data_IF_744525355518
#
_entry.id   IF_744525355518
#
_cell.length_a   1.000
_cell.length_b   1.000
_cell.length_c   1.000
_cell.angle_alpha   90.00
_cell.angle_beta   90.00
_cell.angle_gamma   90.00
#
_symmetry.space_group_name_H-M   'P 1'
#
loop_
_entity.id
_entity.type
_entity.pdbx_description
1 polymer ?
#
# COMPACT_ATOMS: atom_id res chain seq x y z
N UNK A 1 68.19 84.20 -81.36
CA UNK A 1 68.42 83.70 -83.10
C UNK A 1 68.77 82.56 -82.94
N UNK A 2 67.83 81.65 -83.85
CA UNK A 2 66.76 80.95 -83.16
C UNK A 2 66.89 79.26 -82.63
N UNK A 3 66.10 79.17 -81.85
CA UNK A 3 66.24 77.39 -81.51
C UNK A 3 65.43 76.80 -82.83
N UNK A 4 65.61 75.37 -82.84
CA UNK A 4 65.21 74.62 -83.54
C UNK A 4 64.90 73.26 -82.61
N UNK A 5 63.31 72.93 -82.79
CA UNK A 5 62.70 72.10 -82.17
C UNK A 5 62.96 70.65 -82.20
N UNK A 6 63.44 69.62 -81.59
CA UNK A 6 63.15 68.65 -81.73
C UNK A 6 61.64 67.70 -81.59
N UNK A 7 61.07 66.91 -82.86
CA UNK A 7 59.92 66.65 -82.61
C UNK A 7 60.18 64.96 -82.53
N UNK A 8 60.02 64.67 -81.26
CA UNK A 8 60.38 62.88 -81.31
C UNK A 8 58.81 62.39 -81.27
N UNK A 9 58.74 61.14 -82.34
CA UNK A 9 57.94 60.47 -82.79
C UNK A 9 57.71 59.11 -81.78
N UNK A 10 56.69 58.77 -81.34
CA UNK A 10 56.59 57.58 -80.10
C UNK A 10 56.24 56.21 -81.27
N UNK A 11 57.03 55.29 -80.80
CA UNK A 11 57.25 53.86 -81.90
C UNK A 11 56.16 53.41 -80.81
N UNK A 12 54.65 52.63 -81.56
CA UNK A 12 53.75 51.31 -81.21
C UNK A 12 54.72 50.38 -80.60
N UNK A 13 53.87 49.70 -79.49
CA UNK A 13 54.84 48.86 -78.30
C UNK A 13 54.10 47.22 -79.23
N UNK A 14 55.34 46.65 -79.59
CA UNK A 14 54.96 45.47 -80.24
C UNK A 14 54.33 44.29 -79.17
N UNK A 15 52.86 43.82 -79.64
CA UNK A 15 52.22 42.78 -79.27
C UNK A 15 53.14 41.53 -78.43
N UNK A 16 53.40 41.48 -77.52
CA UNK A 16 54.17 39.63 -77.35
C UNK A 16 53.24 38.65 -76.80
N UNK A 17 52.58 37.98 -77.81
CA UNK A 17 51.74 37.14 -78.35
C UNK A 17 52.48 35.73 -77.37
N UNK A 18 53.54 35.82 -77.45
CA UNK A 18 53.85 34.53 -76.47
C UNK A 18 53.59 34.86 -75.20
N UNK A 19 53.70 35.91 -74.15
CA UNK A 19 53.25 36.32 -72.92
C UNK A 19 51.60 35.84 -72.80
N UNK A 20 50.96 36.07 -73.61
CA UNK A 20 49.37 36.03 -73.31
C UNK A 20 49.45 33.89 -73.75
N UNK A 21 49.75 33.53 -74.25
CA UNK A 21 49.78 31.94 -74.48
C UNK A 21 50.19 31.16 -73.35
N UNK A 22 51.64 31.95 -72.65
CA UNK A 22 51.88 31.50 -71.40
C UNK A 22 51.08 31.49 -70.50
N UNK A 23 50.40 32.89 -70.17
CA UNK A 23 49.74 33.57 -68.87
C UNK A 23 47.67 32.35 -69.07
N UNK A 24 47.63 32.54 -70.64
CA UNK A 24 46.07 31.34 -70.32
C UNK A 24 46.60 30.09 -70.10
N UNK A 25 47.97 29.41 -70.56
CA UNK A 25 47.77 27.97 -69.96
C UNK A 25 48.64 27.97 -68.90
N UNK A 26 49.10 28.87 -68.20
CA UNK A 26 49.13 28.86 -66.31
C UNK A 26 47.77 29.51 -66.03
N UNK A 27 47.75 30.23 -66.24
CA UNK A 27 46.11 30.06 -65.44
C UNK A 27 44.83 28.87 -65.77
N UNK A 28 45.19 28.48 -67.22
CA UNK A 28 44.53 27.03 -67.30
C UNK A 28 45.01 26.01 -66.50
N UNK A 29 46.22 25.78 -66.19
CA UNK A 29 46.78 25.11 -65.04
C UNK A 29 46.98 24.97 -63.83
N UNK A 30 46.54 26.11 -63.40
CA UNK A 30 45.82 26.88 -62.38
C UNK A 30 44.49 26.16 -61.67
N UNK A 31 43.41 26.59 -62.65
CA UNK A 31 42.05 26.09 -62.85
C UNK A 31 41.85 24.67 -62.30
N UNK A 32 42.90 23.91 -63.79
CA UNK A 32 42.86 22.29 -63.35
C UNK A 32 43.16 21.82 -61.99
N UNK A 33 44.19 22.54 -61.42
CA UNK A 33 44.96 22.09 -60.43
C UNK A 33 44.20 22.45 -59.09
N UNK A 34 43.20 23.79 -59.22
CA UNK A 34 42.52 24.22 -58.12
C UNK A 34 41.12 22.86 -58.33
N UNK A 35 40.34 23.03 -59.53
CA UNK A 35 39.04 21.63 -59.65
C UNK A 35 40.23 20.82 -59.07
N UNK A 36 41.24 20.07 -59.31
CA UNK A 36 41.76 18.57 -58.86
C UNK A 36 42.08 19.04 -56.98
N UNK A 37 42.28 19.54 -56.29
CA UNK A 37 42.59 19.83 -55.37
C UNK A 37 41.05 19.99 -54.40
N UNK A 38 39.86 20.99 -55.58
CA UNK A 38 38.66 21.05 -54.76
C UNK A 38 37.73 19.60 -54.81
N UNK A 39 38.36 18.94 -55.51
CA UNK A 39 37.91 17.18 -55.81
C UNK A 39 38.40 16.26 -54.50
N UNK A 40 39.32 16.87 -54.15
CA UNK A 40 40.00 15.68 -52.80
C UNK A 40 39.24 15.85 -51.98
N UNK A 41 38.56 14.87 -51.54
CA UNK A 41 37.55 14.67 -50.54
C UNK A 41 38.39 14.98 -49.13
N UNK A 42 37.90 15.55 -47.88
CA UNK A 42 38.76 16.45 -47.07
C UNK A 42 38.98 14.76 -46.56
N UNK A 43 40.14 14.66 -45.95
CA UNK A 43 40.39 13.57 -44.76
C UNK A 43 39.64 13.28 -43.81
N UNK A 44 39.02 11.91 -43.60
CA UNK A 44 38.47 11.40 -42.96
C UNK A 44 38.72 11.79 -41.12
N UNK A 45 38.62 12.19 -40.50
CA UNK A 45 38.91 12.75 -38.68
C UNK A 45 39.33 10.75 -38.55
N UNK A 46 40.44 10.92 -37.64
CA UNK A 46 40.49 9.43 -37.01
C UNK A 46 40.17 9.33 -35.61
N UNK A 47 39.78 8.53 -35.08
CA UNK A 47 39.14 7.61 -33.80
C UNK A 47 39.69 6.82 -33.45
N UNK A 48 40.27 7.03 -32.54
CA UNK A 48 40.87 5.44 -31.58
C UNK A 48 39.66 4.52 -31.25
N UNK A 49 40.10 3.41 -31.69
CA UNK A 49 39.54 2.21 -31.50
C UNK A 49 38.91 1.50 -30.54
N UNK A 50 39.98 1.97 -29.53
CA UNK A 50 39.97 1.93 -27.93
C UNK A 50 38.83 2.46 -26.97
N UNK A 51 38.35 3.53 -27.87
CA UNK A 51 37.52 4.67 -26.58
C UNK A 51 36.51 4.49 -27.18
N UNK A 52 35.90 3.67 -28.40
CA UNK A 52 35.02 3.28 -29.21
C UNK A 52 34.21 2.20 -28.61
N UNK A 53 32.96 2.44 -28.00
CA UNK A 53 32.24 1.28 -27.82
C UNK A 53 31.48 0.28 -28.96
N UNK A 54 32.05 -0.56 -29.20
CA UNK A 54 31.47 -0.97 -30.41
C UNK A 54 30.33 -2.04 -30.12
N UNK A 55 28.91 -2.23 -30.96
CA UNK A 55 28.08 -3.14 -30.82
C UNK A 55 27.34 -3.59 -32.16
N UNK A 56 27.22 -5.21 -32.16
CA UNK A 56 26.44 -5.64 -33.36
C UNK A 56 24.70 -5.44 -33.51
N UNK A 57 24.28 -5.09 -34.52
CA UNK A 57 22.96 -5.05 -34.73
C UNK A 57 21.79 -6.54 -34.79
N UNK A 58 21.48 -7.09 -33.91
CA UNK A 58 21.22 -8.39 -34.20
C UNK A 58 19.56 -8.70 -34.32
N UNK A 59 19.05 -9.70 -34.67
CA UNK A 59 17.56 -10.11 -35.04
C UNK A 59 17.31 -10.83 -34.03
N UNK A 60 16.36 -10.67 -32.56
CA UNK A 60 15.80 -11.49 -31.79
C UNK A 60 14.69 -10.73 -30.95
N UNK A 61 14.58 -11.57 -29.97
CA UNK A 61 13.91 -10.92 -28.49
C UNK A 61 14.68 -10.31 -27.92
N UNK A 62 13.98 -9.12 -27.63
CA UNK A 62 14.53 -7.68 -27.09
C UNK A 62 13.37 -7.88 -25.48
N UNK A 63 14.01 -7.82 -24.76
CA UNK A 63 13.12 -7.31 -23.37
C UNK A 63 13.25 -5.95 -23.57
N UNK A 64 11.43 -5.06 -23.42
CA UNK A 64 11.85 -3.73 -22.56
C UNK A 64 11.88 -3.97 -21.12
N UNK A 65 13.21 -3.09 -20.39
CA UNK A 65 12.82 -3.63 -18.75
C UNK A 65 13.12 -1.93 -18.72
N UNK A 66 12.72 -1.37 -17.48
CA UNK A 66 13.01 -0.19 -16.65
C UNK A 66 13.43 -0.70 -15.31
N UNK A 67 14.78 0.20 -14.90
CA UNK A 67 15.52 0.01 -13.71
C UNK A 67 15.34 1.43 -12.94
N UNK A 68 15.01 1.30 -11.29
CA UNK A 68 15.16 2.39 -10.55
C UNK A 68 15.47 1.76 -9.35
N UNK A 69 16.27 2.64 -8.19
CA UNK A 69 16.37 2.54 -6.82
C UNK A 69 14.96 2.49 -5.90
N UNK A 70 15.33 1.60 -5.29
CA UNK A 70 14.75 1.72 -3.72
C UNK A 70 15.43 1.09 -2.64
N UNK A 71 14.20 0.86 -1.70
CA UNK A 71 14.34 0.39 -0.01
C UNK A 71 13.51 -0.94 -0.04
N UNK A 72 14.63 -1.87 0.47
CA UNK A 72 13.61 -2.90 1.55
C UNK A 72 12.52 -2.13 2.41
N UNK A 73 11.56 -2.72 2.26
CA UNK A 73 10.65 -2.31 4.00
C UNK A 73 9.70 -3.49 3.98
N UNK A 74 9.26 -3.82 5.20
CA UNK A 74 8.81 -4.80 5.39
C UNK A 74 7.42 -5.30 5.04
N UNK A 75 6.82 -6.25 4.56
CA UNK A 75 5.45 -6.09 4.17
C UNK A 75 4.21 -5.40 4.89
N UNK A 76 4.71 -5.65 6.12
CA UNK A 76 3.42 -5.73 7.61
C UNK A 76 4.43 -4.83 8.42
N UNK A 77 3.28 -4.02 8.67
CA UNK A 77 4.69 -3.24 9.94
C UNK A 77 3.35 -3.24 10.90
N UNK A 78 3.03 -3.36 12.57
CA UNK A 78 2.06 -3.20 13.43
C UNK A 78 2.66 -1.89 14.00
N UNK A 79 2.10 -0.89 13.86
CA UNK A 79 1.83 0.13 14.87
C UNK A 79 1.64 0.15 15.93
N UNK A 80 1.81 0.13 17.37
CA UNK A 80 1.52 0.36 18.30
C UNK A 80 1.54 1.78 19.52
N UNK A 81 0.22 2.24 19.52
CA UNK A 81 -0.30 3.18 20.08
C UNK A 81 -1.16 3.53 20.90
N UNK A 82 -0.74 4.75 22.19
CA UNK A 82 -1.36 4.90 22.97
C UNK A 82 -3.13 4.93 22.79
N UNK A 83 -3.82 3.97 23.92
CA UNK A 83 -5.35 4.31 23.62
C UNK A 83 -5.34 5.21 25.07
N UNK A 84 -4.50 5.60 26.14
CA UNK A 84 -5.25 6.37 26.93
C UNK A 84 -3.77 7.16 27.49
N UNK A 85 -3.96 8.25 28.24
CA UNK A 85 -3.01 9.39 28.62
C UNK A 85 -2.69 8.44 29.62
N UNK A 86 -0.84 7.76 29.50
CA UNK A 86 -0.47 7.36 30.65
C UNK A 86 1.10 7.69 30.78
N UNK A 87 1.38 7.26 31.91
CA UNK A 87 2.96 7.72 32.25
C UNK A 87 3.68 6.26 32.14
N UNK A 88 5.07 6.12 31.29
CA UNK A 88 5.31 4.79 31.18
C UNK A 88 6.15 4.43 32.34
N UNK A 89 5.87 3.18 32.84
CA UNK A 89 6.23 3.17 34.18
C UNK A 89 7.23 1.91 33.69
N UNK A 90 7.67 1.21 33.19
CA UNK A 90 8.67 0.43 33.14
C UNK A 90 9.06 -0.24 31.18
N UNK A 91 9.53 -1.04 30.75
CA UNK A 91 10.11 -0.94 29.77
C UNK A 91 10.62 -2.48 29.76
N UNK A 92 10.23 -3.60 29.07
CA UNK A 92 10.57 -4.86 29.43
C UNK A 92 11.64 -5.36 28.38
N UNK A 93 11.36 -4.86 26.55
CA UNK A 93 11.92 -5.10 25.42
C UNK A 93 12.87 -4.46 25.11
N UNK A 94 13.72 -4.11 24.59
CA UNK A 94 14.81 -3.25 23.45
C UNK A 94 14.47 -3.53 22.02
N UNK A 95 14.66 -3.09 21.46
CA UNK A 95 14.77 -2.70 19.69
C UNK A 95 15.43 -3.92 19.41
N UNK A 96 15.36 -4.92 18.59
CA UNK A 96 15.59 -5.52 17.90
C UNK A 96 15.51 -7.15 18.22
N UNK A 97 14.66 -7.02 19.57
CA UNK A 97 14.21 -8.26 20.28
C UNK A 97 12.69 -9.08 19.16
N UNK A 98 13.55 -10.68 19.35
CA UNK A 98 11.65 -10.75 18.62
C UNK A 98 10.47 -11.29 19.70
N UNK A 99 9.09 -11.11 19.44
CA UNK A 99 8.22 -10.68 20.48
C UNK A 99 7.11 -11.51 19.93
N UNK A 100 6.69 -12.27 20.79
CA UNK A 100 5.17 -13.01 20.55
C UNK A 100 4.18 -11.93 20.77
N UNK A 101 3.24 -12.46 20.11
CA UNK A 101 1.91 -11.54 20.42
C UNK A 101 1.48 -11.13 21.74
N UNK A 102 1.90 -11.94 23.05
CA UNK A 102 1.38 -12.12 24.08
C UNK A 102 2.62 -11.18 24.93
N UNK A 103 3.96 -11.07 24.72
CA UNK A 103 4.88 -10.35 25.07
C UNK A 103 4.70 -9.36 25.38
N UNK A 104 4.54 -8.79 27.26
CA UNK A 104 4.57 -7.43 27.25
C UNK A 104 5.65 -6.75 26.74
N UNK A 105 5.58 -5.43 26.08
CA UNK A 105 6.85 -4.86 25.73
C UNK A 105 6.93 -3.78 26.37
N UNK A 106 6.03 -2.81 27.06
CA UNK A 106 6.50 -1.91 28.12
C UNK A 106 4.78 -1.93 28.80
N UNK A 107 4.80 -1.33 29.99
CA UNK A 107 3.82 -1.15 31.31
C UNK A 107 3.82 0.23 31.79
N UNK A 108 2.25 0.87 31.60
CA UNK A 108 2.04 1.97 30.91
C UNK A 108 1.43 2.36 32.74
N UNK A 109 1.45 3.39 33.35
CA UNK A 109 0.50 4.18 34.75
C UNK A 109 -0.61 4.75 34.61
N UNK A 110 -1.53 4.63 34.79
CA UNK A 110 -2.60 5.52 35.01
C UNK A 110 -3.44 5.55 35.96
N UNK A 111 -3.58 5.65 37.32
CA UNK A 111 -4.31 5.35 38.44
C UNK A 111 -6.02 5.72 38.29
N UNK A 112 -6.03 6.60 37.44
CA UNK A 112 -7.55 7.20 37.09
C UNK A 112 -8.34 6.46 36.17
N UNK A 113 -7.43 5.28 35.17
CA UNK A 113 -8.25 4.33 34.65
C UNK A 113 -8.39 3.36 35.29
N UNK A 114 -7.29 3.33 36.37
CA UNK A 114 -7.81 1.87 37.54
C UNK A 114 -9.24 2.21 38.54
N UNK A 115 -8.97 3.30 38.60
CA UNK A 115 -10.22 3.73 39.49
C UNK A 115 -11.56 3.60 39.07
N UNK A 116 -11.43 4.20 37.54
CA UNK A 116 -12.69 4.00 36.66
C UNK A 116 -12.86 2.45 36.72
N UNK A 117 -12.36 2.04 36.38
CA UNK A 117 -12.58 0.08 35.94
C UNK A 117 -13.04 -0.04 37.43
N UNK A 118 -12.59 -0.01 38.70
CA UNK A 118 -13.08 -0.52 39.84
C UNK A 118 -14.20 0.01 40.02
N UNK A 119 -14.30 1.42 40.15
CA UNK A 119 -15.94 1.64 39.79
C UNK A 119 -16.68 1.01 38.97
N UNK A 120 -16.47 0.68 37.71
CA UNK A 120 -17.72 0.09 37.18
C UNK A 120 -17.85 -1.36 37.43
N UNK A 121 -16.85 -1.74 37.69
CA UNK A 121 -17.02 -3.52 38.36
C UNK A 121 -18.17 -3.63 39.41
N UNK A 122 -17.72 -2.26 40.54
CA UNK A 122 -18.69 -2.10 41.45
C UNK A 122 -19.81 -1.70 40.99
N UNK A 123 -20.13 -0.90 40.59
CA UNK A 123 -21.81 -0.78 39.92
C UNK A 123 -22.08 -1.63 39.19
N UNK A 124 -21.65 -2.80 38.46
CA UNK A 124 -22.22 -3.95 37.95
C UNK A 124 -22.35 -5.13 38.78
N UNK A 125 -21.27 -4.95 40.00
CA UNK A 125 -22.00 -6.23 41.07
C UNK A 125 -23.36 -5.13 42.24
N UNK A 126 -23.21 -4.05 42.16
CA UNK A 126 -24.38 -3.85 42.78
C UNK A 126 -25.64 -4.21 41.81
N UNK A 127 -25.99 -3.62 40.63
CA UNK A 127 -27.11 -4.00 39.85
C UNK A 127 -27.53 -5.64 39.09
N UNK A 128 -26.16 -6.29 39.54
CA UNK A 128 -26.31 -8.03 39.71
C UNK A 128 -27.52 -8.26 40.89
N UNK A 129 -26.67 -7.88 41.98
CA UNK A 129 -27.05 -8.42 43.19
C UNK A 129 -28.48 -7.34 43.33
N UNK A 130 -28.88 -6.54 42.78
CA UNK A 130 -30.23 -5.70 43.10
C UNK A 130 -31.60 -6.64 42.37
N UNK A 131 -30.67 -7.48 40.48
CA UNK A 131 -31.59 -7.98 40.25
C UNK A 131 -31.70 -9.20 40.79
N UNK A 132 -30.92 -9.88 41.58
CA UNK A 132 -31.04 -10.77 41.90
C UNK A 132 -31.99 -11.23 43.56
N UNK A 133 -31.98 -9.86 44.26
CA UNK A 133 -32.93 -9.45 45.52
C UNK A 133 -34.63 -8.92 44.66
N UNK A 134 -34.43 -8.55 43.62
CA UNK A 134 -35.83 -7.89 42.63
C UNK A 134 -36.37 -9.19 42.63
N UNK A 135 -36.24 -10.36 41.72
CA UNK A 135 -35.87 -11.57 41.51
C UNK A 135 -36.68 -12.52 42.57
N UNK A 136 -36.19 -12.62 43.51
CA UNK A 136 -36.18 -13.09 45.17
C UNK A 136 -37.32 -12.66 45.41
N UNK A 137 -37.89 -11.29 45.54
CA UNK A 137 -39.33 -10.48 46.06
C UNK A 137 -40.10 -11.21 45.19
N UNK A 138 -40.49 -10.45 43.60
CA UNK A 138 -41.32 -10.69 42.75
C UNK A 138 -41.39 -12.58 43.14
N UNK A 139 -40.51 -13.60 43.02
CA UNK A 139 -40.75 -14.68 43.07
C UNK A 139 -41.93 -14.84 44.35
N UNK A 140 -41.49 -14.47 45.73
CA UNK A 140 -42.02 -14.80 47.00
C UNK A 140 -43.36 -13.82 47.27
N UNK A 141 -43.57 -13.20 46.39
CA UNK A 141 -45.05 -12.11 46.15
C UNK A 141 -45.75 -13.11 45.71
N UNK A 142 -45.65 -13.77 44.46
CA UNK A 142 -45.85 -14.83 43.63
C UNK A 142 -46.46 -15.98 44.47
N UNK A 143 -45.47 -16.33 45.21
CA UNK A 143 -45.67 -18.13 45.94
C UNK A 143 -46.83 -17.66 47.23
N UNK A 144 -46.82 -16.49 47.66
CA UNK A 144 -47.66 -15.56 48.56
C UNK A 144 -49.07 -15.55 48.00
N UNK A 145 -49.05 -14.82 47.27
CA UNK A 145 -50.44 -14.89 46.18
C UNK A 145 -51.27 -15.73 46.05
N UNK A 146 -50.04 -17.35 45.33
CA UNK A 146 -50.91 -18.40 45.12
C UNK A 146 -51.25 -19.31 45.88
N UNK A 147 -50.61 -19.09 47.45
CA UNK A 147 -51.18 -19.44 48.83
C UNK A 147 -52.45 -18.69 49.23
N UNK A 148 -53.14 -17.64 49.04
CA UNK A 148 -53.97 -16.85 49.14
C UNK A 148 -54.87 -17.37 48.29
N UNK A 149 -54.79 -17.74 47.10
CA UNK A 149 -55.74 -18.23 45.83
C UNK A 149 -55.86 -19.70 46.54
N UNK A 150 -55.09 -20.80 46.70
CA UNK A 150 -55.31 -21.69 46.90
C UNK A 150 -56.24 -21.44 48.52
N UNK A 151 -56.23 -21.22 49.52
CA UNK A 151 -56.75 -21.50 50.68
C UNK A 151 -58.33 -20.40 50.13
N UNK A 152 -58.46 -19.68 49.56
CA UNK A 152 -59.81 -18.98 48.78
C UNK A 152 -60.35 -20.40 47.86
N UNK A 153 -59.82 -20.63 47.26
CA UNK A 153 -60.59 -22.04 46.40
C UNK A 153 -60.63 -22.97 47.63
N UNK A 154 -60.33 -23.58 48.21
CA UNK A 154 -60.90 -24.63 49.16
C UNK A 154 -61.73 -23.78 50.62
N UNK A 155 -61.97 -22.43 50.71
CA UNK A 155 -63.11 -21.64 51.19
C UNK A 155 -64.52 -21.90 50.00
N UNK A 156 -64.37 -21.76 48.72
CA UNK A 156 -65.07 -21.56 47.73
C UNK A 156 -65.91 -23.13 47.55
N UNK A 157 -65.13 -24.23 47.44
CA UNK A 157 -65.64 -25.60 47.45
C UNK A 157 -66.51 -26.43 48.31
N UNK A 158 -66.03 -25.86 49.39
CA UNK A 158 -66.55 -25.81 50.84
C UNK A 158 -68.02 -25.11 51.46
N UNK A 159 -67.96 -23.99 50.64
CA UNK A 159 -69.19 -23.39 50.62
C UNK A 159 -69.90 -23.95 49.54
N UNK A 160 -69.69 -24.32 48.42
CA UNK A 160 -70.10 -24.86 46.96
C UNK A 160 -70.52 -26.13 47.58
N UNK A 161 -70.25 -27.15 48.46
CA UNK A 161 -70.67 -28.30 48.94
C UNK A 161 -71.28 -28.25 49.99
N UNK A 162 -71.20 -27.35 50.76
CA UNK A 162 -72.41 -26.82 51.63
C UNK A 162 -74.28 -26.03 51.14
N UNK A 163 -73.76 -25.56 50.24
CA UNK A 163 -74.91 -24.95 49.00
C UNK A 163 -75.81 -26.94 48.59
N UNK A 164 -75.02 -27.03 48.01
CA UNK A 164 -75.86 -28.68 47.68
C UNK A 164 -75.95 -29.56 48.47
N UNK A 165 -75.40 -29.66 49.87
CA UNK A 165 -76.17 -30.20 50.84
C UNK A 165 -77.42 -29.37 51.29
N UNK A 166 -77.92 -28.31 51.41
CA UNK A 166 -78.91 -27.30 51.75
C UNK A 166 -79.79 -27.86 50.53
N UNK A 167 -79.37 -27.60 49.53
CA UNK A 167 -80.14 -28.04 48.43
C UNK A 167 -81.34 -29.18 48.69
N UNK A 168 -80.42 -30.37 48.74
CA UNK A 168 -80.89 -31.68 48.96
C UNK A 168 -81.54 -31.69 50.13
N UNK A 169 -81.71 -31.09 51.54
CA UNK A 169 -82.16 -30.96 52.42
C UNK A 169 -83.77 -30.45 52.83
N UNK A 170 -83.64 -29.33 51.89
CA UNK A 170 -84.81 -28.25 51.47
C UNK A 170 -85.69 -29.52 50.88
N UNK A 171 -85.91 -30.26 49.90
CA UNK A 171 -86.04 -31.30 49.04
C UNK A 171 -86.84 -32.09 50.31
N UNK A 172 -86.80 -32.28 50.89
CA UNK A 172 -87.11 -33.32 51.96
C UNK A 172 -87.66 -32.44 53.48
N UNK A 173 -87.96 -30.91 53.25
CA UNK A 173 -88.33 -30.27 54.38
C UNK A 173 -87.28 -29.95 55.63
N UNK A 174 -86.14 -30.32 55.58
CA UNK A 174 -85.03 -29.91 56.28
C UNK A 174 -84.86 -28.49 56.94
N UNK A 175 -84.75 -27.73 55.62
CA UNK A 175 -84.30 -26.78 55.66
C UNK A 175 -85.07 -25.40 55.39
N UNK A 176 -85.17 -24.44 55.60
CA UNK A 176 -85.89 -23.45 55.69
C UNK A 176 -85.75 -22.58 53.87
N UNK A 177 -86.52 -22.16 53.35
CA UNK A 177 -85.80 -21.51 51.79
C UNK A 177 -84.90 -20.12 52.28
N UNK A 178 -84.93 -19.68 53.31
CA UNK A 178 -83.87 -18.75 53.30
C UNK A 178 -82.81 -18.98 54.01
N UNK A 179 -82.59 -19.82 54.81
CA UNK A 179 -81.20 -20.50 55.05
C UNK A 179 -80.40 -21.43 53.41
N UNK A 180 -81.08 -21.45 52.68
CA UNK A 180 -80.50 -22.33 51.39
C UNK A 180 -80.04 -20.92 50.86
N UNK A 181 -81.02 -19.96 50.54
CA UNK A 181 -80.46 -18.47 49.96
C UNK A 181 -79.39 -17.76 50.73
N UNK A 182 -79.00 -17.66 51.81
CA UNK A 182 -77.92 -17.64 52.59
C UNK A 182 -76.79 -18.72 52.37
N UNK A 183 -76.76 -19.74 52.00
CA UNK A 183 -75.70 -20.83 51.38
C UNK A 183 -75.14 -20.38 50.00
N UNK A 184 -76.38 -20.46 49.29
CA UNK A 184 -75.89 -19.88 47.91
C UNK A 184 -75.45 -18.22 48.06
N UNK A 185 -75.50 -17.49 48.70
CA UNK A 185 -75.24 -15.85 48.55
C UNK A 185 -73.67 -16.15 49.13
N UNK A 186 -73.59 -17.26 49.99
CA UNK A 186 -72.10 -17.42 50.55
C UNK A 186 -71.41 -18.21 49.37
N UNK A 187 -71.56 -18.92 48.76
CA UNK A 187 -71.11 -19.33 47.26
C UNK A 187 -70.61 -18.71 46.50
N UNK A 188 -71.96 -17.40 46.25
CA UNK A 188 -71.46 -16.19 45.35
C UNK A 188 -70.12 -15.35 45.84
N UNK A 189 -70.32 -14.79 47.25
CA UNK A 189 -69.41 -14.38 47.96
C UNK A 189 -67.37 -14.35 47.43
N UNK A 190 -67.57 -16.39 47.68
CA UNK A 190 -66.70 -16.94 48.04
C UNK A 190 -65.59 -16.82 46.30
N UNK A 191 -66.86 -17.61 45.60
CA UNK A 191 -66.31 -17.36 44.26
C UNK A 191 -65.87 -15.65 43.65
N UNK A 192 -66.78 -14.83 43.98
CA UNK A 192 -65.80 -13.28 43.50
C UNK A 192 -64.84 -13.80 43.69
N UNK A 193 -65.18 -13.70 45.57
CA UNK A 193 -63.50 -13.19 45.95
C UNK A 193 -62.56 -14.42 45.37
N UNK A 194 -62.47 -15.51 45.55
CA UNK A 194 -61.64 -16.55 44.50
C UNK A 194 -61.48 -15.96 42.88
N UNK A 195 -62.22 -15.66 42.16
CA UNK A 195 -62.17 -15.19 40.88
C UNK A 195 -60.86 -13.44 41.15
N UNK A 196 -61.51 -12.77 41.68
CA UNK A 196 -60.49 -11.69 42.34
C UNK A 196 -59.00 -11.75 42.37
N UNK A 197 -58.81 -12.77 43.53
CA UNK A 197 -57.16 -13.80 44.01
C UNK A 197 -56.86 -14.10 42.76
N UNK A 198 -57.23 -14.92 42.03
CA UNK A 198 -56.69 -15.59 41.15
C UNK A 198 -56.25 -14.58 39.71
N UNK A 199 -57.20 -13.10 39.29
CA UNK A 199 -56.67 -12.38 38.86
C UNK A 199 -55.87 -11.96 39.00
N UNK A 200 -55.67 -11.43 40.23
CA UNK A 200 -54.58 -10.63 41.20
C UNK A 200 -53.43 -11.61 40.89
N UNK A 201 -53.58 -12.94 40.44
CA UNK A 201 -52.33 -13.63 40.73
C UNK A 201 -51.71 -14.10 39.37
N UNK A 202 -52.64 -13.97 38.37
CA UNK A 202 -51.95 -13.73 37.17
C UNK A 202 -51.42 -12.28 36.27
N UNK A 203 -51.87 -11.90 37.12
CA UNK A 203 -51.50 -10.21 37.00
C UNK A 203 -50.10 -10.04 37.66
N UNK A 204 -49.58 -10.26 38.69
CA UNK A 204 -48.42 -10.61 39.30
C UNK A 204 -47.45 -11.56 38.26
N UNK A 205 -48.24 -12.60 38.11
CA UNK A 205 -47.41 -13.28 37.11
C UNK A 205 -46.96 -12.58 35.46
N UNK A 206 -47.60 -12.05 35.03
CA UNK A 206 -47.63 -11.59 33.94
C UNK A 206 -46.72 -10.39 33.58
N UNK A 207 -46.46 -9.64 35.13
CA UNK A 207 -45.92 -8.82 35.37
C UNK A 207 -44.34 -8.44 35.72
N UNK A 208 -44.06 -10.06 36.22
CA UNK A 208 -42.80 -10.38 36.74
C UNK A 208 -41.64 -9.86 35.51
N UNK A 209 -42.07 -10.71 34.25
CA UNK A 209 -40.83 -10.84 33.08
C UNK A 209 -40.67 -9.69 33.09
N UNK A 210 -41.68 -8.83 33.03
CA UNK A 210 -41.45 -7.43 32.12
C UNK A 210 -40.47 -6.78 32.98
N UNK A 211 -40.79 -6.49 34.42
CA UNK A 211 -40.32 -5.86 35.33
C UNK A 211 -38.50 -6.28 35.77
N UNK A 212 -38.32 -7.58 35.34
CA UNK A 212 -37.20 -8.21 35.38
C UNK A 212 -36.49 -7.77 34.12
N UNK A 213 -37.37 -8.01 32.79
CA UNK A 213 -36.28 -7.38 31.79
C UNK A 213 -35.97 -6.07 31.63
N UNK A 214 -36.35 -5.15 32.32
CA UNK A 214 -35.63 -3.71 32.66
C UNK A 214 -34.75 -4.35 33.54
N UNK A 215 -34.74 -4.77 34.33
CA UNK A 215 -33.46 -4.80 35.34
C UNK A 215 -32.07 -5.48 34.83
N UNK A 216 -32.75 -6.58 34.03
CA UNK A 216 -31.70 -7.48 33.48
C UNK A 216 -31.13 -6.22 31.88
N UNK A 217 -32.15 -5.39 31.25
CA UNK A 217 -31.32 -4.68 30.31
C UNK A 217 -30.01 -3.83 31.23
N UNK A 218 -30.41 -3.24 32.26
CA UNK A 218 -29.61 -2.44 33.44
C UNK A 218 -28.48 -3.36 33.51
N UNK A 219 -28.33 -4.65 34.04
CA UNK A 219 -26.91 -5.14 34.05
C UNK A 219 -26.02 -5.50 32.29
N UNK A 220 -26.91 -5.50 31.71
CA UNK A 220 -26.76 -6.28 30.33
C UNK A 220 -25.28 -4.68 29.68
N UNK A 221 -26.21 -3.57 29.91
CA UNK A 221 -25.55 -2.34 30.15
C UNK A 221 -24.08 -2.47 30.71
N UNK A 222 -24.49 -2.29 32.11
CA UNK A 222 -23.22 -1.96 33.20
C UNK A 222 -22.20 -3.55 32.37
N UNK A 223 -22.90 -4.11 32.11
CA UNK A 223 -21.43 -5.67 32.06
C UNK A 223 -21.03 -5.16 30.71
N UNK A 224 -21.59 -4.38 29.54
CA UNK A 224 -20.61 -3.64 28.65
C UNK A 224 -19.41 -2.48 29.07
N UNK A 225 -20.42 -1.29 29.82
CA UNK A 225 -19.36 -0.37 30.52
C UNK A 225 -17.91 -1.20 31.03
N UNK A 226 -18.15 -2.11 31.86
CA UNK A 226 -17.44 -2.63 32.96
C UNK A 226 -16.35 -3.30 32.09
N UNK A 227 -16.32 -3.99 30.75
CA UNK A 227 -16.05 -4.67 29.78
C UNK A 227 -15.07 -3.51 28.87
N UNK A 228 -15.73 -2.55 28.80
CA UNK A 228 -14.69 -1.19 27.92
C UNK A 228 -13.57 -0.91 29.19
N UNK A 229 -14.10 -0.51 30.16
CA UNK A 229 -13.46 -0.35 31.46
C UNK A 229 -11.81 -1.04 31.65
N UNK A 230 -12.31 -2.64 31.61
CA UNK A 230 -11.41 -3.08 31.64
C UNK A 230 -10.52 -3.38 30.66
N UNK A 231 -10.79 -3.28 29.44
CA UNK A 231 -9.97 -3.06 28.18
C UNK A 231 -9.23 -2.19 27.79
N UNK A 232 -9.80 -1.05 28.86
CA UNK A 232 -8.50 0.28 28.64
C UNK A 232 -7.61 -0.23 29.71
N UNK A 233 -8.08 -0.30 30.81
CA UNK A 233 -7.03 -0.98 31.65
C UNK A 233 -5.96 -2.01 30.77
N UNK A 234 -6.84 -3.04 30.45
CA UNK A 234 -5.32 -4.16 29.55
C UNK A 234 -4.71 -3.34 28.67
N UNK A 235 -4.97 -1.88 28.32
CA UNK A 235 -4.81 -1.63 27.45
C UNK A 235 -3.03 -0.72 28.01
N UNK A 236 -3.28 -0.74 29.26
CA UNK A 236 -1.66 -0.16 30.13
C UNK A 236 -0.89 -1.19 29.57
N UNK A 237 -1.41 -2.50 29.62
CA UNK A 237 0.01 -3.61 29.33
C UNK A 237 0.26 -3.40 27.87
N UNK A 238 0.90 -2.44 27.22
CA UNK A 238 0.76 -2.70 25.91
C UNK A 238 1.96 -4.18 25.46
N UNK A 239 1.45 -4.92 24.41
CA UNK A 239 1.38 -6.14 23.43
C UNK A 239 1.55 -5.80 22.45
N UNK A 240 2.28 -6.38 21.46
CA UNK A 240 2.54 -6.46 19.94
C UNK A 240 1.42 -7.04 19.55
N UNK A 241 0.27 -8.50 19.92
CA UNK A 241 -0.90 -8.69 19.08
C UNK A 241 -0.58 -9.57 18.12
N UNK A 242 0.76 -9.31 17.59
CA UNK A 242 0.89 -10.40 16.37
C UNK A 242 2.56 -10.46 17.27
N UNK A 243 3.16 -11.78 16.00
CA UNK A 243 4.98 -12.17 16.22
C UNK A 243 5.33 -11.29 15.52
N UNK A 244 6.39 -11.23 15.61
CA UNK A 244 7.64 -10.15 14.89
C UNK A 244 8.70 -9.69 15.95
N UNK A 245 9.15 -8.88 15.36
CA UNK A 245 10.89 -8.56 15.86
C UNK A 245 10.39 -6.68 16.21
N UNK A 246 10.61 -6.54 17.53
CA UNK A 246 10.34 -4.78 17.87
C UNK A 246 11.77 -4.11 17.23
N UNK A 247 10.99 -3.60 16.15
CA UNK A 247 12.02 -2.24 15.42
C UNK A 247 12.49 -1.22 16.19
N UNK A 248 11.37 -0.36 17.19
CA UNK A 248 11.14 0.83 17.43
C UNK A 248 10.69 0.80 18.83
N UNK A 249 10.96 1.31 20.00
CA UNK A 249 10.57 1.90 21.15
C UNK A 249 11.67 3.02 21.38
N UNK A 250 10.69 4.08 21.02
CA UNK A 250 11.35 5.56 21.32
C UNK A 250 10.62 6.09 22.84
N UNK A 251 10.70 5.88 23.82
CA UNK A 251 10.17 5.96 24.81
C UNK A 251 11.41 5.69 26.17
N UNK A 252 11.00 6.78 26.97
CA UNK A 252 11.54 6.50 28.44
C UNK A 252 10.79 6.16 29.41
N UNK A 253 11.27 5.54 30.24
CA UNK A 253 10.75 5.14 32.09
C UNK A 253 10.46 6.87 32.72
N UNK A 254 8.92 7.04 32.97
CA UNK A 254 8.78 8.40 33.38
C UNK A 254 8.25 9.48 32.44
N UNK A 255 7.87 9.08 31.03
CA UNK A 255 7.84 9.93 29.92
C UNK A 255 6.43 9.70 30.31
N UNK A 256 5.32 10.63 29.88
CA UNK A 256 3.81 11.10 29.50
C UNK A 256 3.64 10.98 27.90
N UNK A 257 2.76 10.04 27.82
CA UNK A 257 2.29 9.74 26.65
C UNK A 257 0.97 10.18 26.49
N UNK A 258 0.23 10.25 25.58
CA UNK A 258 -1.22 10.97 25.41
C UNK A 258 -1.84 9.89 23.83
N UNK A 259 -3.15 9.84 23.82
CA UNK A 259 -3.62 8.91 23.24
C UNK A 259 -3.14 9.52 21.72
N UNK A 260 -2.41 8.35 20.59
CA UNK A 260 -2.47 8.20 19.33
C UNK A 260 -0.51 8.32 19.26
N UNK A 261 0.08 8.68 20.36
CA UNK A 261 1.44 8.57 20.48
C UNK A 261 1.99 7.19 20.38
N UNK A 262 2.66 7.14 19.33
CA UNK A 262 3.36 5.90 18.54
C UNK A 262 4.16 5.20 19.94
N UNK A 263 3.97 3.65 20.42
CA UNK A 263 4.64 3.49 21.79
C UNK A 263 5.90 2.64 21.16
N UNK A 264 5.38 1.71 19.86
CA UNK A 264 6.50 0.88 19.27
C UNK A 264 6.09 0.38 17.93
N UNK A 265 6.94 -0.08 17.38
CA UNK A 265 6.91 -0.39 15.97
C UNK A 265 7.48 -1.99 15.84
N UNK A 266 6.53 -2.99 15.25
CA UNK A 266 6.83 -4.28 15.25
C UNK A 266 6.64 -4.85 14.12
N UNK A 267 7.33 -5.26 13.01
CA UNK A 267 7.76 -5.93 11.98
C UNK A 267 7.84 -7.41 11.49
N UNK A 268 7.41 -7.81 11.24
CA UNK A 268 7.07 -9.65 10.52
C UNK A 268 8.58 -9.67 10.03
N UNK A 269 9.66 -10.29 10.42
CA UNK A 269 10.89 -10.90 10.07
C UNK A 269 10.57 -11.62 9.17
N UNK A 270 11.52 -12.09 7.72
CA UNK A 270 11.62 -12.62 6.44
C UNK A 270 10.34 -12.28 5.64
N UNK A 271 9.32 -10.98 5.83
CA UNK A 271 8.13 -10.94 4.53
C UNK A 271 8.90 -9.54 3.74
N UNK A 272 9.67 -9.12 3.42
CA UNK A 272 10.14 -8.31 2.64
C UNK A 272 9.61 -7.48 1.31
N UNK A 273 9.40 -6.19 1.17
CA UNK A 273 8.97 -5.83 -0.27
C UNK A 273 10.31 -4.78 -0.21
N UNK A 274 10.27 -4.76 -1.77
CA UNK A 274 10.96 -3.54 -2.06
C UNK A 274 10.44 -2.39 -3.03
N UNK A 275 10.61 -1.46 -2.42
CA UNK A 275 9.22 0.14 -2.84
C UNK A 275 10.81 0.73 -3.24
N UNK A 276 10.41 0.40 -4.74
CA UNK A 276 11.19 1.23 -6.28
C UNK A 276 10.89 2.86 -6.94
N UNK A 277 11.43 3.43 -6.60
CA UNK A 277 11.12 4.58 -7.51
C UNK A 277 11.77 4.56 -9.06
N UNK A 278 10.77 4.67 -9.72
CA UNK A 278 11.11 4.54 -11.53
C UNK A 278 10.68 6.10 -12.26
N UNK A 279 11.26 6.68 -12.92
CA UNK A 279 11.45 7.89 -13.58
C UNK A 279 10.01 8.02 -14.07
N UNK A 280 9.13 9.09 -13.88
CA UNK A 280 8.18 9.20 -14.47
C UNK A 280 7.98 8.57 -16.57
N UNK A 281 8.90 9.06 -17.08
CA UNK A 281 9.42 9.32 -18.59
C UNK A 281 9.75 7.33 -19.00
N UNK A 282 10.14 6.92 -17.41
CA UNK A 282 10.09 5.40 -17.76
C UNK A 282 8.95 4.53 -17.57
N UNK A 283 8.31 5.03 -16.93
CA UNK A 283 7.07 4.71 -16.10
C UNK A 283 5.53 3.61 -17.09
N UNK A 284 5.38 4.60 -18.51
CA UNK A 284 4.61 4.29 -19.34
C UNK A 284 4.84 2.43 -19.73
N UNK A 285 3.49 1.67 -19.40
CA UNK A 285 3.72 0.21 -19.55
C UNK A 285 4.12 -0.25 -18.33
N UNK A 286 4.75 -0.03 -17.05
CA UNK A 286 4.40 -0.24 -15.90
C UNK A 286 2.77 -0.81 -15.86
N UNK A 287 2.65 -2.61 -15.41
CA UNK A 287 1.51 -3.09 -15.30
C UNK A 287 1.47 -3.83 -13.87
N UNK A 288 0.69 -4.29 -12.76
CA UNK A 288 0.79 -5.05 -12.21
C UNK A 288 1.09 -6.53 -12.08
N UNK A 289 1.42 -7.62 -11.94
CA UNK A 289 2.11 -8.59 -12.28
C UNK A 289 2.98 -8.94 -12.97
N UNK A 290 3.98 -8.05 -13.44
CA UNK A 290 4.98 -7.76 -14.29
C UNK A 290 6.28 -8.43 -13.38
N UNK A 291 6.76 -9.18 -14.12
CA UNK A 291 8.41 -9.69 -13.09
C UNK A 291 9.30 -9.05 -12.97
N UNK A 292 9.93 -8.76 -11.78
CA UNK A 292 11.00 -7.67 -11.64
C UNK A 292 12.00 -8.93 -10.89
N UNK A 293 13.15 -8.50 -11.25
CA UNK A 293 14.43 -8.91 -10.84
C UNK A 293 15.33 -7.33 -9.58
N UNK A 294 15.42 -8.10 -8.50
CA UNK A 294 15.94 -6.92 -7.23
C UNK A 294 16.90 -7.55 -6.86
N UNK A 295 17.84 -6.55 -6.80
CA UNK A 295 19.21 -6.40 -6.40
C UNK A 295 19.85 -6.35 -5.26
N UNK A 296 19.79 -6.67 -4.24
CA UNK A 296 19.88 -6.50 -2.95
C UNK A 296 21.39 -6.58 -2.19
N UNK A 297 22.81 -5.85 -3.22
CA UNK A 297 23.77 -6.54 -2.82
C UNK A 297 23.71 -7.94 -2.03
N UNK A 298 23.67 -8.22 -1.72
CA UNK A 298 24.17 -9.50 -1.41
C UNK A 298 23.65 -10.96 -2.01
N UNK A 299 22.53 -10.61 -3.12
CA UNK A 299 22.13 -11.71 -4.30
C UNK A 299 20.88 -11.06 -5.08
N UNK A 300 20.58 -11.47 -6.36
CA UNK A 300 19.76 -11.07 -6.67
C UNK A 300 18.46 -12.20 -6.86
N UNK A 301 17.41 -11.16 -5.95
CA UNK A 301 16.20 -11.92 -6.14
C UNK A 301 14.96 -11.98 -6.68
N UNK A 302 14.56 -12.82 -7.55
CA UNK A 302 13.13 -12.42 -8.04
C UNK A 302 12.47 -11.86 -7.47
N UNK A 303 10.94 -11.07 -8.31
CA UNK A 303 9.98 -10.84 -7.49
C UNK A 303 8.79 -10.01 -8.70
N UNK A 304 7.59 -9.94 -7.90
CA UNK A 304 6.40 -9.09 -9.03
C UNK A 304 6.10 -8.17 -8.70
N UNK A 305 5.20 -7.15 -9.53
CA UNK A 305 5.04 -6.17 -8.85
C UNK A 305 3.48 -6.24 -8.67
N UNK A 306 3.31 -5.90 -7.36
CA UNK A 306 2.04 -5.86 -6.58
C UNK A 306 1.26 -4.15 -6.81
N UNK A 307 1.96 -3.29 -6.71
CA UNK A 307 1.36 -2.13 -6.49
C UNK A 307 2.32 -1.18 -7.55
N UNK A 308 1.38 -0.26 -7.86
CA UNK A 308 2.18 0.95 -8.72
C UNK A 308 1.14 1.88 -8.14
N UNK A 309 2.07 3.07 -7.55
CA UNK A 309 0.99 4.53 -7.45
C UNK A 309 0.92 5.24 -8.32
N UNK A 310 -0.49 5.54 -8.76
CA UNK A 310 -1.46 6.41 -9.64
C UNK A 310 -0.90 7.66 -9.65
N UNK A 311 0.42 8.02 -8.98
CA UNK A 311 0.90 9.72 -8.60
C UNK A 311 2.73 9.69 -8.81
N UNK A 312 2.90 10.21 -9.84
CA UNK A 312 3.98 10.65 -9.72
C UNK A 312 4.55 12.00 -8.72
N UNK A 313 5.15 11.59 -7.82
CA UNK A 313 6.57 12.40 -6.86
C UNK A 313 7.90 12.80 -7.09
N UNK A 314 7.70 13.77 -7.18
CA UNK A 314 9.65 14.13 -7.41
C UNK A 314 9.54 13.87 -9.28
N UNK A 315 9.16 13.79 -9.83
CA UNK A 315 9.17 12.64 -10.95
C UNK A 315 9.62 11.48 -11.08
N UNK A 316 8.94 10.87 -10.34
CA UNK A 316 9.30 9.50 -9.88
C UNK A 316 7.76 8.34 -9.56
N UNK A 317 7.38 7.31 -9.88
CA UNK A 317 6.30 6.42 -9.93
C UNK A 317 6.65 5.58 -8.73
N UNK A 318 6.02 5.44 -7.96
CA UNK A 318 6.34 4.43 -6.40
C UNK A 318 6.04 3.06 -6.85
N UNK A 319 7.24 1.71 -6.99
CA UNK A 319 6.25 0.93 -7.27
C UNK A 319 6.76 0.11 -6.49
N UNK A 320 5.71 -1.23 -6.05
CA UNK A 320 6.17 -2.25 -5.13
C UNK A 320 6.18 -3.37 -5.44
N UNK A 321 7.05 -4.23 -5.01
CA UNK A 321 7.87 -5.66 -5.47
C UNK A 321 7.75 -6.45 -4.66
N UNK A 322 6.68 -7.38 -4.31
CA UNK A 322 6.43 -9.00 -3.76
C UNK A 322 7.82 -9.75 -4.13
N UNK A 323 8.89 -10.03 -2.91
CA UNK A 323 9.76 -10.88 -3.56
C UNK A 323 9.38 -12.29 -2.82
N UNK A 324 9.79 -13.16 -3.83
CA UNK A 324 9.52 -14.51 -4.30
C UNK A 324 9.75 -15.46 -3.05
N UNK A 325 11.36 -14.68 -2.37
CA UNK A 325 12.17 -15.10 -1.33
C UNK A 325 12.98 -14.01 -1.23
N UNK A 326 13.21 -14.16 0.99
CA UNK A 326 13.80 -13.23 1.29
C UNK A 326 15.08 -13.48 1.61
N UNK A 327 16.53 -12.87 1.00
CA UNK A 327 17.82 -13.34 1.70
C UNK A 327 17.91 -13.31 2.63
N UNK A 328 18.91 -14.28 3.67
CA UNK A 328 18.74 -14.18 5.42
C UNK A 328 19.85 -13.10 5.86
N UNK A 329 20.40 -12.64 5.11
CA UNK A 329 20.69 -11.39 4.97
C UNK A 329 20.16 -9.86 4.78
N UNK A 330 18.85 -10.28 4.29
CA UNK A 330 18.60 -8.78 3.88
C UNK A 330 17.92 -8.50 5.18
N UNK A 331 18.15 -7.16 5.76
CA UNK A 331 17.24 -6.13 6.61
C UNK A 331 16.85 -5.00 5.98
N UNK A 332 15.17 -4.80 7.05
CA UNK A 332 14.49 -3.63 6.46
C UNK A 332 15.38 -2.67 6.71
N UNK A 333 15.31 -1.66 5.49
CA UNK A 333 15.74 -0.20 5.06
C UNK A 333 17.19 -0.31 4.17
N UNK A 334 17.45 -1.07 3.84
CA UNK A 334 18.45 -1.49 2.70
C UNK A 334 18.10 -0.68 1.52
N UNK A 335 19.42 -0.09 0.90
CA UNK A 335 19.04 0.63 -0.32
C UNK A 335 19.41 -0.80 -1.53
N UNK A 336 18.09 -0.88 -2.53
CA UNK A 336 17.96 -2.52 -3.24
C UNK A 336 18.33 -1.25 -4.96
N UNK A 337 18.29 -2.01 -6.13
CA UNK A 337 18.41 -1.67 -7.11
C UNK A 337 16.99 -2.84 -7.95
N UNK A 338 16.23 -2.53 -8.79
CA UNK A 338 15.68 -2.87 -8.92
C UNK A 338 15.16 -2.90 -10.52
N UNK A 339 15.17 -3.91 -11.54
CA UNK A 339 14.95 -4.34 -12.50
C UNK A 339 13.27 -5.08 -13.17
N UNK A 340 12.49 -4.17 -13.66
CA UNK A 340 11.26 -4.29 -14.07
C UNK A 340 11.29 -5.04 -15.35
N UNK A 341 11.16 -5.95 -15.86
CA UNK A 341 10.35 -6.44 -17.49
C UNK A 341 8.79 -5.76 -17.89
N UNK A 342 8.94 -5.16 -18.43
CA UNK A 342 7.32 -4.48 -19.34
C UNK A 342 7.26 -5.14 -19.96
N UNK A 343 7.83 -5.27 -20.95
CA UNK A 343 7.25 -6.17 -22.45
C UNK A 343 8.55 -7.11 -23.18
N UNK A 344 7.92 -8.13 -23.40
CA UNK A 344 9.21 -8.79 -24.77
C UNK A 344 8.91 -8.55 -25.83
N UNK A 345 9.60 -8.22 -26.49
CA UNK A 345 9.42 -7.89 -27.88
C UNK A 345 9.85 -8.66 -28.67
N UNK A 346 9.12 -9.53 -29.47
CA UNK A 346 9.55 -10.75 -30.29
C UNK A 346 10.01 -10.32 -31.53
N UNK A 347 11.00 -10.89 -32.49
CA UNK A 347 11.62 -10.63 -33.84
C UNK A 347 11.98 -8.85 -34.39
N UNK A 348 12.55 -8.18 -33.72
CA UNK A 348 12.95 -7.16 -33.47
C UNK A 348 14.39 -7.11 -33.95
N UNK A 349 14.85 -5.71 -35.02
CA UNK A 349 16.36 -5.27 -34.31
C UNK A 349 16.57 -4.47 -33.49
N UNK A 350 17.49 -5.44 -33.02
CA UNK A 350 17.99 -3.89 -31.71
C UNK A 350 19.67 -4.11 -31.47
N UNK A 351 20.08 -3.14 -31.03
CA UNK A 351 21.91 -3.27 -30.45
C UNK A 351 21.98 -2.73 -29.26
N UNK A 352 23.31 -2.22 -28.75
CA UNK A 352 23.49 -1.64 -27.06
C UNK A 352 22.76 -0.55 -27.90
N UNK A 353 22.40 0.36 -26.11
CA UNK A 353 21.85 1.73 -25.84
C UNK A 353 23.09 2.66 -26.42
N UNK A 354 23.14 3.47 -27.35
CA UNK A 354 24.12 4.41 -27.07
C UNK A 354 24.08 5.62 -26.31
N UNK A 355 25.13 6.14 -26.28
CA UNK A 355 24.77 6.76 -24.82
C UNK A 355 24.30 8.56 -25.34
N UNK A 356 23.67 8.74 -26.37
CA UNK A 356 23.16 9.79 -26.75
C UNK A 356 21.71 9.37 -27.70
N UNK A 357 21.02 10.15 -27.81
CA UNK A 357 19.53 9.64 -29.02
C UNK A 357 18.45 9.60 -27.32
N UNK A 358 17.01 10.30 -28.20
CA UNK A 358 16.16 9.83 -27.62
C UNK A 358 15.23 8.80 -27.71
N UNK A 359 14.45 8.19 -27.20
CA UNK A 359 13.29 6.87 -27.95
C UNK A 359 12.34 7.67 -28.94
N UNK A 360 12.19 6.73 -29.88
CA UNK A 360 11.49 7.03 -31.28
C UNK A 360 11.56 8.15 -31.55
N UNK A 361 12.71 8.29 -32.35
CA UNK A 361 13.89 9.59 -32.65
C UNK A 361 14.73 8.61 -33.91
N UNK A 362 14.63 9.76 -34.49
CA UNK A 362 15.73 9.20 -35.89
C UNK A 362 17.06 10.08 -35.39
N UNK A 363 18.46 9.13 -34.97
CA UNK A 363 19.88 9.83 -34.73
C UNK A 363 20.29 9.27 -35.94
N UNK A 364 21.34 9.66 -35.67
CA UNK A 364 22.79 9.85 -36.60
C UNK A 364 23.73 8.26 -35.44
N UNK A 365 23.80 7.56 -36.21
CA UNK A 365 24.80 6.43 -35.74
C UNK A 365 26.00 5.78 -37.02
N UNK A 366 27.18 5.55 -36.53
CA UNK A 366 28.05 5.26 -36.96
C UNK A 366 28.46 3.98 -37.49
N UNK A 367 27.83 3.35 -38.91
CA UNK A 367 28.21 1.60 -39.26
C UNK A 367 29.07 1.37 -39.77
N UNK A 368 30.26 1.06 -39.29
CA UNK A 368 31.40 0.48 -39.19
C UNK A 368 31.48 -0.33 -41.19
N UNK A 369 31.83 -0.31 -41.63
CA UNK A 369 32.67 -0.34 -43.25
C UNK A 369 33.95 -0.96 -43.53
N UNK A 370 33.85 -1.60 -44.52
CA UNK A 370 35.51 -1.75 -44.80
C UNK A 370 36.35 -2.29 -43.78
N UNK A 371 36.02 -3.60 -43.61
CA UNK A 371 36.68 -4.32 -42.47
C UNK A 371 36.25 -3.99 -41.21
N UNK A 372 35.74 -2.69 -40.62
CA UNK A 372 35.83 -2.19 -39.76
C UNK A 372 36.99 -0.87 -39.40
N UNK A 373 37.49 -0.75 -41.12
CA UNK A 373 39.02 0.42 -40.86
C UNK A 373 37.83 2.36 -40.97
N UNK A 374 36.80 1.94 -40.96
CA UNK A 374 36.30 3.48 -41.37
C UNK A 374 34.74 3.32 -40.68
N UNK A 375 34.00 3.85 -40.24
CA UNK A 375 32.74 4.18 -39.77
C UNK A 375 31.57 5.30 -40.78
N UNK A 376 31.04 4.82 -41.36
CA UNK A 376 29.44 5.84 -42.21
C UNK A 376 28.81 6.02 -41.24
N UNK A 377 28.03 7.37 -41.10
CA UNK A 377 26.84 8.28 -40.20
C UNK A 377 25.74 7.78 -41.12
N UNK A 378 24.64 7.16 -40.36
CA UNK A 378 23.47 6.79 -41.04
C UNK A 378 22.73 7.03 -40.62
N UNK A 379 21.46 7.84 -40.94
CA UNK A 379 20.33 8.10 -40.29
C UNK A 379 19.42 6.76 -39.67
N UNK A 380 19.58 6.41 -38.14
CA UNK A 380 18.44 5.21 -38.09
C UNK A 380 17.27 5.85 -36.80
N UNK A 381 16.14 5.33 -37.04
CA UNK A 381 15.20 5.37 -36.73
C UNK A 381 15.39 4.55 -35.66
N UNK A 382 15.43 4.52 -34.33
CA UNK A 382 15.38 3.66 -33.30
C UNK A 382 13.41 4.12 -32.77
N UNK A 383 13.53 2.86 -32.43
CA UNK A 383 12.19 2.81 -31.57
C UNK A 383 12.15 2.84 -30.06
N UNK A 384 11.52 1.48 -29.51
CA UNK A 384 11.84 1.67 -27.90
C UNK A 384 12.80 0.96 -27.22
N UNK A 385 13.23 1.33 -25.82
CA UNK A 385 14.65 1.40 -25.34
C UNK A 385 14.62 0.95 -24.37
N UNK A 386 15.47 0.20 -24.41
CA UNK A 386 15.75 -0.89 -23.21
C UNK A 386 16.90 -0.10 -21.67
N UNK A 387 17.36 -0.42 -20.72
CA UNK A 387 18.20 -0.46 -20.05
C UNK A 387 19.33 -0.43 -20.72
N UNK A 388 19.97 -1.39 -21.34
CA UNK A 388 21.09 -2.02 -22.30
C UNK A 388 20.59 -1.89 -23.49
N UNK A 389 19.68 -1.70 -24.14
CA UNK A 389 19.10 -1.96 -25.62
C UNK A 389 18.55 -0.78 -25.91
N UNK A 390 18.24 -0.94 -27.27
CA UNK A 390 17.68 0.05 -28.02
C UNK A 390 16.91 -0.71 -29.44
N UNK A 391 15.79 -0.34 -29.47
CA UNK A 391 14.85 -1.17 -31.23
C UNK A 391 15.53 -0.22 -32.11
N UNK A 392 15.90 -0.79 -32.97
CA UNK A 392 16.06 -0.35 -34.58
C UNK A 392 14.82 -0.61 -35.36
N UNK A 393 14.47 0.15 -35.55
CA UNK A 393 13.04 0.17 -36.70
C UNK A 393 13.49 0.61 -38.16
N UNK A 394 14.38 1.25 -38.99
CA UNK A 394 14.92 1.62 -39.84
C UNK A 394 16.66 2.30 -39.77
N UNK A 395 17.69 1.29 -41.03
CA UNK A 395 18.44 2.08 -41.41
C UNK A 395 19.26 1.14 -40.99
N UNK A 396 19.59 0.05 -40.31
CA UNK A 396 20.27 -0.96 -40.12
C UNK A 396 19.72 -1.96 -40.80
N UNK A 397 21.25 -3.18 -41.00
CA UNK A 397 20.68 -4.57 -40.88
C UNK A 397 21.16 -5.29 -40.06
N UNK A 398 20.75 -6.86 -39.87
CA UNK A 398 20.96 -7.47 -38.96
C UNK A 398 22.45 -7.90 -39.53
N UNK A 399 23.34 -8.10 -38.56
CA UNK A 399 25.04 -8.48 -38.57
C UNK A 399 25.80 -7.05 -38.72
N UNK A 400 25.10 -5.77 -38.90
CA UNK A 400 26.10 -4.14 -38.79
C UNK A 400 26.33 -4.50 -37.45
N UNK A 401 27.79 -3.58 -37.87
CA UNK A 401 28.18 -3.23 -36.25
C UNK A 401 28.20 -1.46 -36.60
N UNK A 402 28.13 -1.02 -35.21
CA UNK A 402 27.52 0.48 -35.11
C UNK A 402 28.18 0.62 -33.76
N UNK A 403 29.00 2.27 -33.61
CA UNK A 403 29.37 2.88 -32.38
C UNK A 403 28.61 3.37 -31.87
N UNK A 404 28.49 2.80 -30.60
CA UNK A 404 27.79 3.62 -29.08
C UNK A 404 28.03 4.21 -28.43
N UNK A 405 29.48 5.17 -28.70
CA UNK A 405 29.59 6.09 -27.75
C UNK A 405 29.34 7.44 -28.31
N UNK A 406 29.76 8.52 -27.36
CA UNK A 406 29.40 9.68 -28.15
C UNK A 406 30.30 10.31 -29.01
N UNK A 407 29.42 10.33 -30.12
CA UNK A 407 29.91 10.51 -31.44
C UNK A 407 30.02 11.98 -31.95
N UNK A 408 29.39 12.53 -30.92
CA UNK A 408 28.60 14.61 -31.19
C UNK A 408 29.50 15.65 -32.01
N UNK A 409 30.70 15.07 -31.66
CA UNK A 409 32.24 15.72 -31.69
C UNK A 409 32.22 15.46 -33.44
N UNK A 410 31.78 14.62 -33.68
CA UNK A 410 31.37 13.66 -35.76
C UNK A 410 30.15 14.37 -36.44
N UNK A 411 29.19 14.83 -36.05
CA UNK A 411 27.86 15.24 -35.91
C UNK A 411 28.26 15.99 -37.62
N UNK A 412 29.33 16.95 -37.76
CA UNK A 412 29.17 17.39 -39.52
C UNK A 412 30.13 16.16 -40.02
N UNK A 413 30.29 15.17 -39.77
CA UNK A 413 31.28 14.53 -40.63
C UNK A 413 30.36 13.20 -41.21
N UNK A 414 30.57 12.92 -42.22
CA UNK A 414 29.87 11.77 -43.14
C UNK A 414 30.57 10.01 -42.75
N UNK A 415 31.68 10.15 -42.45
CA UNK A 415 33.13 9.06 -42.56
C UNK A 415 34.36 9.41 -40.89
N UNK A 416 33.77 8.75 -40.37
CA UNK A 416 35.23 8.41 -39.47
C UNK A 416 36.20 7.11 -39.77
N UNK A 417 37.69 7.60 -39.85
CA UNK A 417 38.54 6.36 -39.78
C UNK A 417 38.63 5.77 -37.96
N UNK A 418 38.83 4.73 -37.92
CA UNK A 418 39.02 4.29 -36.68
C UNK A 418 40.71 3.27 -37.29
N UNK A 419 40.99 3.87 -36.23
CA UNK A 419 42.68 3.73 -35.85
C UNK A 419 42.94 2.21 -35.15
#
# INVERSE_FOLDING_TARGET
MPCLEHVDIPRAPTKNRKRYVQAGVAGGGLIVFTILLASLKPAAPSVDREVVSLDGVRRGTMGREVRGPGTLVPEHIRWISALTPARVERIFVQPGTPVQANTVLLELANPDVQIEALDAQRQLTAAEGELVNLRTSLQGGRLTQAGVVATTRSEYLAAKRAASVADSLTIIGGLSRNDVALAHEKVDELEARYDIEKQRLDLLTSTVDSQLAVQREQVVRLRAITAFRLSRLSSLQVRPGEEGVLSELNLQPGQWVVPGTILAKVVQPGKLKAVIRIPETQAPGLAIGQVASVDTRTGIVAGRVIRIDPSAQEGTVTVDIALDSTPAAARPDISVDATITIERLSDVLFTGRPAYGQPNSTIGMFKLVEGGRYAVRVPVKVGRTSVNSIEIVQGLAAGDSVILSDMTRYDNVERVRLK
#
